data_IF_088815074035
#
_entry.id   IF_088815074035
#
_cell.length_a   1.000
_cell.length_b   1.000
_cell.length_c   1.000
_cell.angle_alpha   90.00
_cell.angle_beta   90.00
_cell.angle_gamma   90.00
#
_symmetry.space_group_name_H-M   'P 1'
#
loop_
_entity.id
_entity.type
_entity.pdbx_description
1 polymer ?
#
# COMPACT_ATOMS: atom_id res chain seq x y z
N UNK A 1 -1.09 7.11 -6.50
CA UNK A 1 0.09 5.65 -6.66
C UNK A 1 0.25 5.57 -8.19
N UNK A 2 1.24 5.58 -8.88
CA UNK A 2 1.97 4.95 -10.24
C UNK A 2 2.64 4.09 -9.99
N UNK A 3 2.23 3.05 -10.75
CA UNK A 3 3.14 1.43 -11.07
C UNK A 3 4.38 1.49 -11.21
N UNK A 4 4.68 2.93 -12.38
CA UNK A 4 6.11 2.92 -12.64
C UNK A 4 7.04 3.47 -11.24
N UNK A 5 6.96 4.53 -10.72
CA UNK A 5 7.50 4.94 -9.57
C UNK A 5 7.82 3.37 -8.32
N UNK A 6 6.63 2.90 -8.48
CA UNK A 6 6.84 1.55 -7.25
C UNK A 6 7.53 0.34 -8.16
N UNK A 7 7.82 0.31 -9.71
CA UNK A 7 9.16 -0.35 -10.35
C UNK A 7 10.01 -0.16 -9.70
N UNK A 8 10.52 1.29 -10.14
CA UNK A 8 11.70 1.79 -9.52
C UNK A 8 12.37 1.83 -8.09
N UNK A 9 11.55 1.83 -7.27
CA UNK A 9 11.82 1.51 -5.44
C UNK A 9 12.80 -0.06 -5.83
N UNK A 10 13.52 0.46 -4.55
CA UNK A 10 14.18 -1.17 -4.16
C UNK A 10 12.81 -2.55 -3.59
N UNK A 11 13.47 -3.67 -3.79
CA UNK A 11 12.37 -4.84 -2.65
C UNK A 11 12.36 -4.26 -1.29
N UNK A 12 13.26 -3.83 -0.55
CA UNK A 12 13.37 -3.35 0.57
C UNK A 12 12.68 -2.41 1.15
N UNK A 13 12.70 -1.24 0.44
CA UNK A 13 11.99 0.19 0.20
C UNK A 13 10.56 -0.17 0.16
N UNK A 14 10.13 -1.39 -0.61
CA UNK A 14 8.84 -2.14 -1.39
C UNK A 14 8.40 -2.45 0.30
N UNK A 15 8.73 -3.22 0.57
CA UNK A 15 8.27 -3.93 2.28
C UNK A 15 8.30 -2.72 2.98
N UNK A 16 9.03 -1.63 3.19
CA UNK A 16 9.24 -0.36 3.96
C UNK A 16 7.58 0.23 3.99
N UNK A 17 7.39 0.79 2.45
CA UNK A 17 6.20 1.36 2.00
C UNK A 17 4.70 0.34 2.35
N UNK A 18 5.02 -1.25 2.24
CA UNK A 18 3.76 -1.94 2.57
C UNK A 18 3.20 -1.66 4.10
N UNK A 19 4.77 -1.82 4.95
CA UNK A 19 4.02 -1.87 6.11
C UNK A 19 3.77 -0.23 6.30
N UNK A 20 3.94 0.67 6.20
CA UNK A 20 3.52 2.28 5.83
C UNK A 20 2.19 2.07 5.53
N UNK A 21 1.66 1.66 4.85
CA UNK A 21 0.55 1.43 3.73
C UNK A 21 -0.93 0.72 4.68
N UNK A 22 0.06 -0.65 5.53
CA UNK A 22 -0.84 -1.20 6.33
C UNK A 22 -1.12 -0.67 7.74
N UNK A 23 -0.16 0.14 8.27
CA UNK A 23 -0.58 0.98 9.55
C UNK A 23 -1.49 2.24 9.35
N UNK A 24 -1.48 2.77 7.92
CA UNK A 24 -2.36 3.77 7.24
C UNK A 24 -3.76 3.09 7.05
N UNK A 25 -3.86 2.08 6.72
CA UNK A 25 -5.34 1.22 6.52
C UNK A 25 -6.16 1.07 7.47
N UNK A 26 -4.66 0.89 8.94
CA UNK A 26 -5.37 0.25 10.77
C UNK A 26 -6.10 1.82 10.71
N UNK A 27 -5.08 2.63 10.93
CA UNK A 27 -5.50 4.13 11.12
C UNK A 27 -6.99 4.53 10.59
N UNK A 28 -6.91 4.30 9.27
CA UNK A 28 -7.97 4.77 8.66
C UNK A 28 -9.45 3.77 8.95
N UNK A 29 -9.18 2.53 9.23
CA UNK A 29 -10.02 2.01 9.83
C UNK A 29 -11.02 2.24 11.01
N UNK A 30 -9.24 2.72 12.00
CA UNK A 30 -9.98 3.32 13.09
C UNK A 30 -10.84 4.52 13.01
N UNK A 31 -9.93 5.51 12.40
CA UNK A 31 -10.90 6.97 12.43
C UNK A 31 -12.75 6.33 11.55
N UNK A 32 -12.81 5.25 11.16
CA UNK A 32 -13.89 5.32 10.46
C UNK A 32 -14.86 4.79 11.39
N UNK A 33 -14.53 3.74 12.20
CA UNK A 33 -14.91 3.14 13.58
C UNK A 33 -15.48 4.45 14.73
N UNK A 34 -14.44 5.52 14.97
CA UNK A 34 -14.59 6.49 15.57
C UNK A 34 -15.41 7.37 14.98
N UNK A 35 -16.03 7.58 13.96
CA UNK A 35 -16.82 8.10 13.36
C UNK A 35 -16.06 9.72 12.52
N UNK A 36 -14.71 9.78 12.93
CA UNK A 36 -13.38 10.80 12.72
C UNK A 36 -13.62 11.31 11.22
N UNK A 37 -13.86 10.35 10.45
CA UNK A 37 -13.33 9.77 8.63
C UNK A 37 -13.90 10.78 7.64
N UNK A 38 -13.16 11.51 7.23
CA UNK A 38 -13.68 12.44 6.22
C UNK A 38 -13.90 12.39 4.67
N UNK A 39 -13.15 11.18 4.56
CA UNK A 39 -13.29 10.03 3.05
C UNK A 39 -12.99 9.09 3.12
N UNK A 40 -14.18 8.22 2.73
CA UNK A 40 -13.95 7.43 2.98
C UNK A 40 -13.38 6.34 1.55
N UNK A 41 -13.24 7.34 0.48
CA UNK A 41 -12.35 6.68 -0.70
C UNK A 41 -10.80 6.46 -0.30
N UNK A 42 -10.42 7.07 0.91
CA UNK A 42 -8.76 6.97 1.01
C UNK A 42 -8.79 5.10 1.36
N UNK A 43 -9.57 4.78 2.34
CA UNK A 43 -9.59 3.53 2.72
C UNK A 43 -9.25 2.33 1.48
N UNK A 44 -10.23 3.01 0.28
CA UNK A 44 -10.26 2.35 -0.98
C UNK A 44 -8.70 2.45 -1.64
N UNK A 45 -8.43 3.82 -1.51
CA UNK A 45 -6.96 4.20 -2.26
C UNK A 45 -6.21 3.32 -1.49
N UNK A 46 -5.94 3.44 -0.13
CA UNK A 46 -4.92 2.78 0.94
C UNK A 46 -4.59 1.04 0.83
N UNK A 47 -5.93 0.32 0.19
CA UNK A 47 -5.82 -0.90 0.08
C UNK A 47 -5.46 -1.12 -1.66
N UNK A 48 -5.74 -0.45 -2.22
CA UNK A 48 -4.83 -0.76 -3.57
C UNK A 48 -3.88 -0.16 -3.69
N UNK A 49 -3.31 0.57 -3.26
CA UNK A 49 -1.85 0.82 -3.09
C UNK A 49 -1.36 -0.22 -2.39
N UNK A 50 -1.56 -0.62 -1.59
CA UNK A 50 -1.28 -1.81 -0.84
C UNK A 50 -0.93 -3.51 -1.52
N UNK A 51 -2.20 -3.50 -2.02
CA UNK A 51 -2.55 -4.75 -3.41
C UNK A 51 -1.14 -4.30 -4.70
N UNK A 52 -0.95 -3.27 -4.64
CA UNK A 52 -0.11 -2.69 -5.87
C UNK A 52 1.38 -3.12 -5.70
N UNK A 53 1.73 -2.85 -4.27
CA UNK A 53 3.07 -2.94 -4.03
C UNK A 53 3.15 -4.44 -3.92
N UNK A 54 2.06 -5.13 -3.29
CA UNK A 54 2.29 -6.23 -3.02
C UNK A 54 2.58 -7.20 -4.86
N UNK A 55 1.89 -7.04 -5.52
CA UNK A 55 2.03 -7.47 -6.92
C UNK A 55 3.32 -7.25 -7.23
N UNK A 56 3.60 -6.00 -7.16
CA UNK A 56 5.18 -5.79 -7.73
C UNK A 56 6.64 -6.04 -6.86
N UNK A 57 6.41 -6.28 -5.82
CA UNK A 57 7.19 -7.25 -4.78
C UNK A 57 7.14 -9.08 -5.60
N UNK A 58 5.99 -9.69 -5.82
CA UNK A 58 6.07 -10.62 -6.31
C UNK A 58 6.64 -10.92 -7.70
N UNK A 59 6.34 -9.67 -8.73
CA UNK A 59 6.84 -9.52 -10.31
C UNK A 59 8.41 -9.59 -10.17
N UNK A 60 8.63 -8.62 -9.20
CA UNK A 60 10.45 -8.75 -8.84
C UNK A 60 10.76 -10.03 -8.17
N UNK A 61 10.30 -10.98 -7.40
CA UNK A 61 10.84 -12.01 -6.61
C UNK A 61 10.44 -13.26 -8.33
N UNK A 62 9.56 -13.20 -9.33
CA UNK A 62 9.71 -14.11 -10.60
C UNK A 62 10.86 -13.54 -11.66
N UNK A 63 10.77 -12.66 -11.37
CA UNK A 63 11.91 -11.87 -12.49
C UNK A 63 13.60 -12.05 -11.81
N UNK A 64 13.67 -12.44 -10.41
CA UNK A 64 15.01 -13.21 -9.70
C UNK A 64 15.20 -14.10 -9.96
N UNK A 65 14.37 -15.13 -10.41
CA UNK A 65 14.10 -16.51 -10.61
C UNK A 65 14.68 -16.92 -12.07
#
# INVERSE_FOLDING_TARGET
>A
MNAQELRAKTPDELKTELANLKKESFNLRFQQATGQLENTAQIRKARRSAALVKTILNEKAKAAE
#
